data_IF_407947620065
#
_entry.id   IF_407947620065
#
_cell.length_a   1.000
_cell.length_b   1.000
_cell.length_c   1.000
_cell.angle_alpha   90.00
_cell.angle_beta   90.00
_cell.angle_gamma   90.00
#
_symmetry.space_group_name_H-M   'P 1'
#
loop_
_entity.id
_entity.type
_entity.pdbx_description
1 polymer ?
#
# COMPACT_ATOMS: atom_id res chain seq x y z
N UNK A 1 30.57 96.21 -23.76
CA UNK A 1 29.50 95.69 -22.87
C UNK A 1 30.22 94.98 -21.93
N UNK A 2 30.08 95.66 -20.96
CA UNK A 2 30.12 95.07 -19.18
C UNK A 2 31.18 94.56 -18.74
N UNK A 3 31.42 95.54 -17.87
CA UNK A 3 32.61 95.27 -16.43
C UNK A 3 32.19 93.83 -15.93
N UNK A 4 32.95 93.51 -15.35
CA UNK A 4 33.17 92.80 -13.55
C UNK A 4 34.11 92.24 -13.14
N UNK A 5 34.87 93.08 -12.36
CA UNK A 5 35.93 91.95 -11.19
C UNK A 5 36.17 90.52 -11.04
N UNK A 6 37.24 90.74 -11.32
CA UNK A 6 38.31 89.32 -11.22
C UNK A 6 39.01 89.16 -9.35
N UNK A 7 38.28 89.50 -8.35
CA UNK A 7 38.34 89.38 -7.31
C UNK A 7 37.81 88.86 -6.00
N UNK A 8 36.61 88.58 -6.24
CA UNK A 8 35.72 88.19 -5.68
C UNK A 8 35.62 86.21 -5.64
N UNK A 9 36.97 85.69 -6.00
CA UNK A 9 36.80 83.93 -6.47
C UNK A 9 37.79 83.17 -5.19
N UNK A 10 38.59 84.13 -4.71
CA UNK A 10 39.70 83.92 -3.81
C UNK A 10 39.00 83.31 -2.59
N UNK A 11 37.89 84.21 -1.98
CA UNK A 11 37.18 84.21 -0.69
C UNK A 11 36.39 82.85 -0.16
N UNK A 12 36.12 82.37 -1.37
CA UNK A 12 34.99 81.16 -1.39
C UNK A 12 35.68 79.67 -0.93
N UNK A 13 36.82 79.91 -1.45
CA UNK A 13 37.45 78.56 -1.47
C UNK A 13 38.03 78.18 -0.58
N UNK A 14 38.80 79.52 0.32
CA UNK A 14 39.63 79.24 1.65
C UNK A 14 38.32 78.75 2.72
N UNK A 15 37.14 79.51 2.39
CA UNK A 15 36.10 78.79 3.59
C UNK A 15 34.99 77.59 3.78
N UNK A 16 35.23 76.93 2.22
CA UNK A 16 34.97 75.45 2.11
C UNK A 16 35.56 74.52 3.08
N UNK A 17 37.32 75.08 2.86
CA UNK A 17 38.31 74.18 3.93
C UNK A 17 38.34 74.40 5.19
N UNK A 18 37.62 74.97 5.90
CA UNK A 18 37.88 74.75 7.25
C UNK A 18 36.61 74.46 7.90
N UNK A 19 35.72 74.07 7.55
CA UNK A 19 34.68 73.49 7.82
C UNK A 19 34.32 71.72 7.78
N UNK A 20 35.73 71.26 6.89
CA UNK A 20 35.59 69.95 7.05
C UNK A 20 36.61 69.05 8.14
N UNK A 21 37.57 69.58 8.95
CA UNK A 21 38.36 69.72 9.80
C UNK A 21 37.93 70.07 11.23
N UNK A 22 36.86 69.91 12.14
CA UNK A 22 35.95 69.63 13.03
C UNK A 22 34.85 69.63 13.23
N UNK A 23 34.97 68.09 12.23
CA UNK A 23 33.51 66.92 12.67
C UNK A 23 34.64 65.73 13.46
N UNK A 24 34.96 65.54 14.44
CA UNK A 24 35.41 64.10 15.50
C UNK A 24 33.74 63.98 15.53
N UNK A 25 32.94 63.55 14.98
CA UNK A 25 31.79 62.37 15.30
C UNK A 25 32.57 61.12 15.46
N UNK A 26 32.70 61.08 17.14
CA UNK A 26 32.65 59.60 17.25
C UNK A 26 32.10 59.21 16.94
N UNK A 27 32.02 57.86 15.97
CA UNK A 27 30.97 57.29 15.30
C UNK A 27 30.62 56.31 16.60
N UNK A 28 29.47 56.57 17.59
CA UNK A 28 28.41 55.75 17.91
C UNK A 28 28.09 54.71 16.93
N UNK A 29 28.98 53.98 17.10
CA UNK A 29 28.87 52.41 15.74
C UNK A 29 27.48 51.50 16.56
N UNK A 30 26.57 51.84 16.00
CA UNK A 30 25.00 51.47 16.55
C UNK A 30 25.42 49.54 16.36
N UNK A 31 25.00 49.26 18.17
CA UNK A 31 24.92 48.23 18.17
C UNK A 31 24.83 47.03 17.31
N UNK A 32 25.47 46.12 16.94
CA UNK A 32 25.27 45.40 15.92
C UNK A 32 24.09 44.39 15.63
N UNK A 33 22.74 44.69 14.80
CA UNK A 33 21.92 44.31 15.03
C UNK A 33 21.96 42.50 15.35
N UNK A 34 20.97 42.12 16.27
CA UNK A 34 21.14 40.63 17.21
C UNK A 34 21.18 39.90 15.52
N UNK A 35 22.22 39.16 15.56
CA UNK A 35 22.59 38.56 14.40
C UNK A 35 22.32 37.06 14.56
N UNK A 36 21.58 36.68 15.66
CA UNK A 36 21.65 35.38 16.22
C UNK A 36 20.50 35.06 15.70
N UNK A 37 19.24 35.67 15.81
CA UNK A 37 17.71 35.83 15.09
C UNK A 37 18.08 35.72 13.77
N UNK A 38 18.32 36.43 12.82
CA UNK A 38 18.78 36.24 11.41
C UNK A 38 19.35 35.43 11.07
N UNK A 39 20.04 34.89 11.59
CA UNK A 39 21.09 33.39 11.40
C UNK A 39 20.17 31.98 11.66
N UNK A 40 19.65 32.13 13.09
CA UNK A 40 18.46 31.29 13.13
C UNK A 40 16.85 31.03 11.77
N UNK A 41 16.65 32.51 11.78
CA UNK A 41 15.34 32.37 10.42
C UNK A 41 16.00 31.61 9.22
N UNK A 42 17.38 32.46 8.81
CA UNK A 42 17.79 31.14 7.43
C UNK A 42 18.03 30.25 7.85
N UNK A 43 18.46 29.84 8.55
CA UNK A 43 18.98 28.90 8.79
C UNK A 43 17.46 27.29 9.02
N UNK A 44 16.37 27.94 9.31
CA UNK A 44 15.29 27.52 9.91
C UNK A 44 15.00 27.31 8.41
N UNK A 45 14.67 28.22 7.31
CA UNK A 45 14.03 28.20 6.03
C UNK A 45 15.10 27.55 5.45
N UNK A 46 16.24 27.42 5.17
CA UNK A 46 17.21 26.14 4.69
C UNK A 46 16.85 24.80 4.78
N UNK A 47 16.74 24.59 6.02
CA UNK A 47 16.00 23.28 6.59
C UNK A 47 14.61 22.85 6.00
N UNK A 48 13.96 23.49 6.40
CA UNK A 48 12.31 23.59 5.87
C UNK A 48 12.85 23.44 3.93
N UNK A 49 13.23 24.17 3.38
CA UNK A 49 13.69 24.00 2.09
C UNK A 49 14.31 22.96 1.60
N UNK A 50 15.03 22.23 2.55
CA UNK A 50 15.29 20.68 2.58
C UNK A 50 14.32 19.67 2.47
N UNK A 51 13.13 19.81 3.61
CA UNK A 51 12.79 18.91 3.57
C UNK A 51 13.17 18.27 5.29
N UNK A 52 14.20 18.91 5.77
CA UNK A 52 14.86 18.30 6.88
C UNK A 52 13.97 18.75 8.24
N UNK A 53 12.48 18.38 8.00
CA UNK A 53 11.63 18.33 9.18
C UNK A 53 12.23 18.36 10.21
N UNK A 54 12.73 17.49 11.18
CA UNK A 54 13.61 17.12 12.44
C UNK A 54 14.57 17.99 12.76
N UNK A 55 15.02 19.17 11.53
CA UNK A 55 16.33 19.86 11.91
C UNK A 55 15.52 21.21 12.14
N UNK A 56 14.20 21.64 11.21
CA UNK A 56 13.63 22.79 11.34
C UNK A 56 12.62 22.85 12.28
N UNK A 57 12.20 21.73 12.93
CA UNK A 57 11.45 21.79 14.43
C UNK A 57 12.40 22.48 15.12
N UNK A 58 13.73 21.79 15.54
CA UNK A 58 14.35 22.20 16.66
C UNK A 58 15.00 23.92 16.20
N UNK A 59 15.26 23.84 15.06
CA UNK A 59 15.49 25.83 15.00
C UNK A 59 14.36 26.47 15.15
N UNK A 60 13.23 25.96 15.14
CA UNK A 60 11.28 26.41 15.24
C UNK A 60 11.33 27.05 17.02
N UNK A 61 11.80 25.44 17.34
CA UNK A 61 12.05 25.62 18.85
C UNK A 61 12.39 26.88 19.97
N UNK A 62 14.26 27.14 18.68
CA UNK A 62 14.62 27.93 19.43
C UNK A 62 13.90 29.47 19.37
N UNK A 63 13.53 29.52 18.29
CA UNK A 63 12.99 30.65 17.59
C UNK A 63 11.98 31.16 18.85
N UNK A 64 11.42 30.08 19.10
CA UNK A 64 10.29 30.31 20.15
C UNK A 64 10.76 30.81 21.61
N UNK A 65 11.42 30.25 21.40
CA UNK A 65 12.16 30.70 22.84
C UNK A 65 13.03 32.54 23.12
N UNK A 66 12.96 32.68 21.96
CA UNK A 66 13.36 34.40 21.46
C UNK A 66 12.30 35.19 21.41
N UNK A 67 11.29 34.69 20.84
CA UNK A 67 9.60 35.05 20.87
C UNK A 67 8.47 34.52 20.76
N UNK A 68 8.47 34.50 21.84
CA UNK A 68 7.16 33.38 22.79
C UNK A 68 6.29 33.72 22.18
N UNK A 69 5.53 34.89 21.93
CA UNK A 69 3.93 35.41 21.84
C UNK A 69 3.90 35.17 20.14
N UNK A 70 5.02 34.76 19.66
CA UNK A 70 4.50 34.52 17.93
C UNK A 70 4.03 33.39 17.78
N UNK A 71 2.64 33.34 17.35
CA UNK A 71 1.58 32.42 17.10
C UNK A 71 1.98 31.85 15.88
N UNK A 72 2.14 32.55 14.76
CA UNK A 72 3.22 31.90 13.58
C UNK A 72 4.13 31.21 13.73
N UNK A 73 5.01 31.04 14.82
CA UNK A 73 6.17 30.08 15.41
C UNK A 73 5.84 28.78 16.21
N UNK A 74 4.56 29.07 16.63
CA UNK A 74 4.01 28.09 17.26
C UNK A 74 2.95 27.26 16.37
N UNK A 75 2.32 27.57 15.38
CA UNK A 75 1.71 27.00 14.20
C UNK A 75 2.85 26.53 13.40
N UNK A 76 3.81 26.63 12.85
CA UNK A 76 4.78 26.53 12.31
C UNK A 76 5.86 25.43 13.04
N UNK A 77 5.54 25.20 14.13
CA UNK A 77 6.19 24.23 15.48
C UNK A 77 5.15 23.31 14.72
N UNK A 78 4.12 23.18 15.26
CA UNK A 78 2.95 22.13 15.35
C UNK A 78 2.64 21.39 13.85
N UNK A 79 3.25 22.47 12.16
CA UNK A 79 2.96 21.96 11.04
C UNK A 79 4.34 20.96 10.85
N UNK A 80 5.63 21.45 11.16
CA UNK A 80 7.35 20.61 10.92
C UNK A 80 7.26 19.55 12.04
N UNK A 81 6.33 19.58 13.10
CA UNK A 81 6.20 18.12 14.04
C UNK A 81 5.56 17.23 13.19
N UNK A 82 4.03 17.46 12.95
CA UNK A 82 3.20 16.59 11.75
C UNK A 82 4.07 16.06 10.87
N UNK A 83 4.83 16.91 10.03
CA UNK A 83 5.23 16.77 8.59
C UNK A 83 6.71 15.43 9.00
N UNK A 84 7.53 15.78 10.45
CA UNK A 84 8.13 15.12 10.46
C UNK A 84 7.98 13.77 10.92
N UNK A 85 6.64 13.70 11.62
CA UNK A 85 6.24 12.39 12.02
C UNK A 85 5.76 11.82 10.95
N UNK A 86 5.31 12.36 9.46
CA UNK A 86 4.88 11.44 8.59
C UNK A 86 6.15 11.06 7.90
N UNK A 87 7.36 11.63 8.01
CA UNK A 87 8.68 11.18 7.34
C UNK A 87 9.02 9.99 8.08
N UNK A 88 8.67 10.11 9.19
CA UNK A 88 9.16 8.38 10.05
C UNK A 88 8.22 7.76 9.92
N UNK A 89 6.68 7.82 9.94
CA UNK A 89 5.93 6.79 9.40
C UNK A 89 6.24 6.32 8.02
N UNK A 90 6.33 7.61 6.91
CA UNK A 90 6.74 6.92 5.31
C UNK A 90 8.19 6.02 5.09
N UNK A 91 9.08 6.31 6.25
CA UNK A 91 10.27 5.57 6.27
C UNK A 91 9.77 4.47 6.63
N UNK A 92 9.02 4.06 7.81
CA UNK A 92 8.65 2.43 7.84
C UNK A 92 7.58 1.99 6.62
N UNK A 93 7.28 2.70 5.94
CA UNK A 93 6.34 2.12 4.71
C UNK A 93 6.99 1.62 3.67
N UNK A 94 8.60 2.60 3.55
CA UNK A 94 9.72 2.10 2.64
C UNK A 94 10.31 0.49 3.23
N UNK A 95 10.24 0.76 4.37
CA UNK A 95 11.05 -0.57 5.37
C UNK A 95 9.97 -1.90 4.87
N UNK A 96 8.65 -1.42 4.41
CA UNK A 96 7.49 -2.76 4.72
C UNK A 96 6.92 -2.91 5.76
N UNK A 97 7.40 -2.61 6.32
CA UNK A 97 7.11 -1.78 8.37
C UNK A 97 5.55 -1.69 8.24
N UNK A 98 4.57 -2.06 7.74
CA UNK A 98 3.24 -1.70 7.82
C UNK A 98 2.93 -2.00 8.77
N UNK A 99 2.52 -2.71 9.64
CA UNK A 99 1.80 -2.82 10.80
C UNK A 99 2.27 -1.20 12.02
N UNK A 100 4.01 -1.88 12.08
CA UNK A 100 4.45 -0.55 12.78
C UNK A 100 4.38 1.17 12.53
N UNK A 101 3.94 1.00 11.30
CA UNK A 101 3.28 2.36 10.60
C UNK A 101 2.27 2.51 11.08
N UNK A 102 1.00 1.83 11.04
CA UNK A 102 0.00 2.08 11.62
C UNK A 102 -0.02 2.26 12.94
N UNK A 103 0.64 1.67 14.18
CA UNK A 103 0.23 1.72 15.23
C UNK A 103 1.39 3.08 15.45
N UNK A 104 2.74 3.46 15.00
CA UNK A 104 2.86 5.03 15.29
C UNK A 104 2.11 6.07 14.55
N UNK A 105 0.81 5.83 13.85
CA UNK A 105 0.19 6.49 13.26
C UNK A 105 -1.22 6.67 14.32
N UNK A 106 -1.54 5.67 14.29
CA UNK A 106 -2.68 5.30 15.67
C UNK A 106 -2.01 6.05 17.16
N UNK A 107 -0.87 5.99 17.40
CA UNK A 107 -0.31 6.43 18.76
C UNK A 107 0.21 8.53 18.59
N UNK A 108 0.05 8.72 17.74
CA UNK A 108 0.22 9.82 17.63
C UNK A 108 -1.09 10.66 17.21
N UNK A 109 -2.28 10.24 17.19
CA UNK A 109 -3.43 10.24 16.78
C UNK A 109 -4.14 10.41 18.41
N UNK A 110 -3.65 9.70 18.72
CA UNK A 110 -4.21 9.70 20.15
C UNK A 110 -3.50 10.65 21.34
N UNK A 111 -2.30 10.70 21.05
CA UNK A 111 -1.35 12.10 21.79
C UNK A 111 -1.81 13.99 21.13
N UNK A 112 -1.58 13.66 20.36
CA UNK A 112 -2.35 14.86 19.48
C UNK A 112 -3.04 15.70 18.95
N UNK A 113 -4.17 14.30 19.25
CA UNK A 113 -5.81 14.42 18.57
C UNK A 113 -5.72 13.85 17.14
N UNK A 114 -7.21 13.41 17.03
CA UNK A 114 -7.43 13.36 16.03
C UNK A 114 -7.68 14.42 14.70
N UNK A 115 -6.46 13.92 13.60
CA UNK A 115 -6.30 15.51 12.32
C UNK A 115 -7.16 14.00 11.40
N UNK A 116 -7.62 15.03 10.39
CA UNK A 116 -8.33 14.65 9.21
C UNK A 116 -6.73 13.93 8.42
N UNK A 117 -5.69 14.51 8.02
CA UNK A 117 -4.40 14.23 7.65
C UNK A 117 -4.23 12.53 8.19
N UNK A 118 -4.06 12.76 9.19
CA UNK A 118 -3.94 11.82 9.91
C UNK A 118 -4.63 10.10 9.95
N UNK A 119 -5.83 10.77 9.38
CA UNK A 119 -7.10 9.85 9.26
C UNK A 119 -7.03 9.23 8.03
N UNK A 120 -6.75 10.12 7.23
CA UNK A 120 -6.31 9.59 5.83
C UNK A 120 -5.12 8.49 5.67
N UNK A 121 -3.98 9.19 6.21
CA UNK A 121 -2.74 8.16 5.93
C UNK A 121 -2.73 7.05 6.61
N UNK A 122 -3.74 7.12 8.11
CA UNK A 122 -4.14 5.60 8.92
C UNK A 122 -4.97 4.44 7.72
N UNK A 123 -6.00 5.08 6.87
CA UNK A 123 -7.03 4.35 6.32
C UNK A 123 -5.76 3.98 4.70
N UNK A 124 -5.02 4.94 4.47
CA UNK A 124 -4.29 4.25 3.65
C UNK A 124 -3.26 3.24 3.77
N UNK A 125 -2.58 2.87 5.10
CA UNK A 125 -1.66 2.26 6.03
C UNK A 125 -2.67 1.02 5.89
N UNK A 126 -4.42 0.57 6.07
CA UNK A 126 -4.87 0.17 6.48
C UNK A 126 -5.39 -1.09 5.06
N UNK A 127 -5.54 -0.05 4.01
CA UNK A 127 -5.37 -0.37 2.43
C UNK A 127 -4.20 -1.06 1.81
N UNK A 128 -3.23 -0.47 2.67
CA UNK A 128 -1.96 -1.32 2.09
C UNK A 128 -1.31 -2.67 2.80
N UNK A 129 -1.46 -3.04 4.40
CA UNK A 129 -1.61 -3.98 5.12
C UNK A 129 -2.71 -5.08 4.01
N UNK A 130 -4.04 -4.78 3.67
CA UNK A 130 -4.83 -5.60 3.13
C UNK A 130 -4.35 -5.95 1.75
N UNK A 131 -3.25 -5.54 1.08
CA UNK A 131 -3.26 -5.49 -0.04
C UNK A 131 -1.63 -6.64 -0.37
N UNK A 132 -0.79 -6.47 0.82
CA UNK A 132 0.17 -6.85 1.30
C UNK A 132 -0.21 -8.50 1.92
N UNK A 133 -0.84 -8.36 2.36
CA UNK A 133 -2.08 -9.47 2.82
C UNK A 133 -2.47 -10.48 2.14
N UNK A 134 -3.14 -9.90 0.94
CA UNK A 134 -3.74 -10.74 0.05
C UNK A 134 -2.89 -11.26 -0.76
N UNK A 135 -1.46 -10.43 -1.61
CA UNK A 135 -0.54 -10.74 -2.54
C UNK A 135 0.05 -11.83 -1.73
N UNK A 136 0.52 -12.01 -0.52
CA UNK A 136 1.48 -12.95 0.38
C UNK A 136 0.52 -13.77 0.19
N UNK A 137 -0.69 -14.03 0.42
CA UNK A 137 -1.83 -15.19 0.29
C UNK A 137 -2.27 -15.71 -0.61
N UNK A 138 -2.21 -14.88 -2.53
CA UNK A 138 -2.37 -15.75 -3.39
C UNK A 138 -1.10 -16.26 -3.80
N UNK A 139 -0.32 -16.60 -3.05
CA UNK A 139 1.20 -17.62 -3.09
C UNK A 139 0.88 -19.14 -2.72
N UNK A 140 -0.33 -19.43 -1.94
CA UNK A 140 -0.71 -20.96 -1.13
C UNK A 140 -1.75 -20.80 -1.95
N UNK A 141 -1.37 -21.91 -2.79
CA UNK A 141 -2.13 -23.01 -3.52
C UNK A 141 -2.84 -23.60 -3.14
N UNK A 142 -2.60 -24.37 -1.88
CA UNK A 142 -2.99 -25.27 -0.67
C UNK A 142 -5.04 -25.39 -1.04
N UNK A 143 -5.64 -24.26 -1.00
CA UNK A 143 -6.46 -23.58 -0.81
C UNK A 143 -7.65 -22.58 -2.43
N UNK A 144 -8.06 -23.54 -3.00
CA UNK A 144 -8.49 -23.11 -4.44
C UNK A 144 -9.45 -21.22 -3.88
N UNK A 145 -10.03 -21.90 -2.69
CA UNK A 145 -10.96 -20.48 -2.53
C UNK A 145 -10.21 -19.85 -1.81
N UNK A 146 -9.28 -20.07 -0.63
CA UNK A 146 -8.60 -18.87 -0.56
C UNK A 146 -8.12 -18.27 -1.61
N UNK A 147 -7.01 -18.70 -2.48
CA UNK A 147 -6.53 -18.30 -3.83
C UNK A 147 -7.70 -17.35 -4.34
N UNK A 148 -8.78 -17.64 -5.07
CA UNK A 148 -9.60 -17.00 -5.49
C UNK A 148 -10.31 -15.52 -4.90
N UNK A 149 -10.37 -15.63 -3.42
CA UNK A 149 -10.65 -14.66 -2.61
C UNK A 149 -9.53 -13.86 -2.85
N UNK A 150 -8.17 -13.80 -2.75
CA UNK A 150 -7.22 -13.31 -2.09
C UNK A 150 -7.05 -12.41 -3.83
N UNK A 151 -7.15 -12.94 -4.54
CA UNK A 151 -6.78 -12.52 -6.14
C UNK A 151 -8.11 -11.58 -6.50
N UNK A 152 -9.24 -11.78 -6.30
CA UNK A 152 -10.42 -11.03 -6.28
C UNK A 152 -9.81 -9.83 -5.24
N UNK A 153 -9.76 -10.16 -4.17
CA UNK A 153 -9.35 -8.76 -3.32
C UNK A 153 -8.05 -7.59 -3.87
N UNK A 154 -7.03 -8.47 -4.39
CA UNK A 154 -6.24 -7.75 -5.18
C UNK A 154 -6.66 -6.52 -6.21
N UNK A 155 -7.63 -6.99 -7.00
CA UNK A 155 -8.63 -6.67 -8.00
C UNK A 155 -9.30 -5.56 -7.44
N UNK A 156 -9.98 -6.15 -6.37
CA UNK A 156 -10.69 -4.67 -5.76
C UNK A 156 -9.76 -3.85 -5.20
N UNK A 157 -9.04 -4.08 -4.24
CA UNK A 157 -8.30 -2.67 -3.88
C UNK A 157 -7.32 -2.19 -5.35
N UNK A 158 -7.22 -2.71 -6.53
CA UNK A 158 -6.27 -1.87 -7.47
C UNK A 158 -7.57 -1.52 -8.48
N UNK A 159 -8.98 -1.38 -8.29
CA UNK A 159 -9.81 -0.61 -8.79
C UNK A 159 -10.24 0.71 -8.27
N UNK A 160 -9.52 0.57 -6.80
CA UNK A 160 -9.88 2.17 -6.01
C UNK A 160 -8.58 2.87 -5.75
N UNK A 161 -7.63 2.41 -5.95
CA UNK A 161 -6.10 2.63 -5.70
C UNK A 161 -5.19 2.54 -6.88
N UNK A 162 -4.71 3.16 -7.48
CA UNK A 162 -3.76 3.71 -8.62
C UNK A 162 -2.66 2.73 -8.78
N UNK A 163 -1.81 2.91 -7.67
CA UNK A 163 -0.62 2.14 -7.11
C UNK A 163 -0.75 0.91 -7.01
N UNK A 164 -1.73 -0.05 -6.81
CA UNK A 164 -1.57 -0.96 -6.63
C UNK A 164 -2.42 -1.74 -8.30
N UNK A 165 -2.67 -1.01 -9.35
CA UNK A 165 -2.76 -1.73 -10.90
C UNK A 165 -1.80 -2.64 -11.41
N UNK A 166 -0.69 -2.32 -11.01
CA UNK A 166 0.27 -3.14 -11.42
C UNK A 166 0.45 -4.60 -10.86
N UNK A 167 -0.52 -4.82 -9.98
CA UNK A 167 -0.99 -6.34 -9.54
C UNK A 167 -1.92 -6.67 -10.13
N UNK A 168 -2.55 -6.25 -11.04
CA UNK A 168 -4.30 -6.56 -11.83
C UNK A 168 -3.62 -7.98 -12.76
N UNK A 169 -2.34 -8.22 -13.45
CA UNK A 169 -2.00 -9.52 -13.94
C UNK A 169 -1.71 -10.63 -13.40
N UNK A 170 -1.17 -10.34 -12.22
CA UNK A 170 -0.54 -11.42 -11.24
C UNK A 170 -2.58 -11.93 -10.59
N UNK A 171 -3.48 -11.00 -10.14
CA UNK A 171 -4.35 -11.33 -9.96
C UNK A 171 -5.39 -11.80 -11.03
N UNK A 172 -5.18 -11.65 -12.15
CA UNK A 172 -6.22 -12.06 -13.06
C UNK A 172 -5.48 -13.99 -13.43
N UNK A 173 -4.13 -13.60 -13.38
CA UNK A 173 -3.05 -15.03 -13.19
C UNK A 173 -3.94 -15.77 -12.76
N UNK A 174 -3.83 -15.81 -11.45
CA UNK A 174 -4.49 -16.65 -10.07
C UNK A 174 -6.01 -16.65 -9.98
N UNK A 175 -6.63 -15.55 -10.35
CA UNK A 175 -8.11 -16.35 -10.69
C UNK A 175 -8.46 -17.13 -12.03
N UNK A 176 -7.36 -17.11 -13.08
CA UNK A 176 -8.22 -18.04 -13.80
C UNK A 176 -7.10 -19.30 -13.46
N UNK A 177 -6.32 -19.38 -12.84
CA UNK A 177 -5.35 -20.74 -12.49
C UNK A 177 -6.60 -21.40 -10.89
N UNK A 178 -6.95 -20.59 -10.14
CA UNK A 178 -8.46 -20.94 -9.20
C UNK A 178 -9.21 -21.68 -9.92
N UNK A 179 -9.64 -20.92 -11.15
CA UNK A 179 -10.88 -21.32 -12.10
C UNK A 179 -10.45 -22.74 -12.57
N UNK A 180 -9.35 -23.22 -12.77
CA UNK A 180 -8.97 -24.23 -13.63
C UNK A 180 -8.67 -25.91 -12.49
N UNK A 181 -8.15 -25.09 -11.27
CA UNK A 181 -8.03 -26.23 -10.03
C UNK A 181 -9.16 -26.58 -9.78
N UNK A 182 -10.32 -25.64 -9.53
CA UNK A 182 -11.56 -25.76 -9.32
C UNK A 182 -12.70 -27.13 -10.02
N UNK A 183 -12.06 -26.65 -11.61
CA UNK A 183 -12.71 -27.04 -12.45
C UNK A 183 -11.87 -28.83 -12.11
N UNK A 184 -10.69 -28.92 -12.17
CA UNK A 184 -9.91 -30.26 -12.48
C UNK A 184 -10.86 -30.76 -10.78
N UNK A 185 -10.86 -30.24 -9.54
CA UNK A 185 -11.31 -30.91 -8.55
C UNK A 185 -12.95 -31.44 -8.74
N UNK A 186 -13.77 -30.92 -9.55
CA UNK A 186 -15.03 -31.08 -9.75
C UNK A 186 -15.41 -32.23 -10.83
N UNK A 187 -14.08 -32.07 -11.44
CA UNK A 187 -14.02 -33.46 -12.46
C UNK A 187 -13.61 -34.78 -11.60
N UNK A 188 -12.94 -34.85 -11.15
CA UNK A 188 -12.26 -35.64 -10.13
C UNK A 188 -13.38 -36.24 -9.45
N UNK A 189 -14.60 -35.16 -8.73
CA UNK A 189 -15.45 -35.70 -7.90
C UNK A 189 -16.31 -36.21 -8.73
N UNK A 190 -16.43 -35.94 -9.68
CA UNK A 190 -17.79 -36.50 -10.75
C UNK A 190 -17.09 -38.15 -10.63
N UNK A 191 -15.71 -38.17 -11.47
CA UNK A 191 -15.14 -39.21 -11.68
C UNK A 191 -15.41 -40.36 -10.98
N UNK A 192 -14.77 -39.83 -8.96
CA UNK A 192 -14.78 -41.06 -8.39
C UNK A 192 -16.51 -41.21 -7.72
N UNK A 193 -17.02 -40.43 -7.88
CA UNK A 193 -18.84 -40.77 -7.79
C UNK A 193 -19.18 -41.70 -8.70
N UNK A 194 -19.02 -41.57 -9.90
CA UNK A 194 -19.46 -42.52 -11.40
C UNK A 194 -18.66 -43.83 -10.96
N UNK A 195 -17.39 -44.00 -10.09
CA UNK A 195 -16.55 -45.41 -9.62
C UNK A 195 -17.56 -45.92 -8.77
N UNK A 196 -17.63 -45.09 -7.60
CA UNK A 196 -18.41 -45.78 -6.38
C UNK A 196 -20.16 -46.08 -7.15
N UNK A 197 -20.68 -45.30 -8.11
CA UNK A 197 -22.26 -45.06 -8.32
C UNK A 197 -21.64 -46.85 -8.98
N UNK A 198 -21.28 -47.12 -10.08
CA UNK A 198 -21.41 -48.11 -10.22
C UNK A 198 -20.79 -49.41 -9.88
N UNK A 199 -19.80 -49.10 -8.56
CA UNK A 199 -19.71 -50.06 -7.77
C UNK A 199 -20.45 -50.86 -6.56
N UNK A 200 -21.46 -49.76 -6.20
CA UNK A 200 -22.69 -50.25 -5.89
C UNK A 200 -23.84 -50.74 -6.43
N UNK A 201 -23.94 -50.18 -7.13
CA UNK A 201 -24.95 -51.00 -9.18
C UNK A 201 -24.66 -52.48 -9.02
N UNK A 202 -23.13 -52.69 -9.26
CA UNK A 202 -22.84 -53.77 -9.38
C UNK A 202 -23.19 -55.12 -8.07
N UNK A 203 -23.13 -54.43 -7.07
CA UNK A 203 -23.35 -55.03 -6.12
C UNK A 203 -25.19 -55.39 -5.74
N UNK A 204 -25.98 -54.09 -6.29
CA UNK A 204 -27.03 -54.47 -5.88
C UNK A 204 -27.81 -53.79 -4.92
N UNK A 205 -25.98 -53.12 -4.31
CA UNK A 205 -26.87 -52.22 -2.89
C UNK A 205 -28.04 -51.10 -3.52
N UNK A 206 -28.66 -50.33 -2.38
CA UNK A 206 -29.72 -49.48 -2.53
C UNK A 206 -29.06 -48.06 -2.43
N UNK A 207 -27.80 -48.13 -1.86
CA UNK A 207 -26.90 -46.93 -1.84
C UNK A 207 -26.88 -46.23 -3.51
N UNK A 208 -27.05 -47.35 -4.35
CA UNK A 208 -26.44 -47.03 -5.81
C UNK A 208 -27.06 -45.82 -6.60
N UNK A 209 -28.61 -45.81 -6.15
CA UNK A 209 -29.57 -44.93 -6.49
C UNK A 209 -29.70 -43.74 -5.93
N UNK A 210 -28.71 -43.50 -4.57
CA UNK A 210 -28.86 -42.06 -4.15
C UNK A 210 -27.51 -41.62 -4.88
N UNK A 211 -25.94 -42.52 -5.04
CA UNK A 211 -24.86 -42.26 -5.79
C UNK A 211 -25.55 -41.49 -6.97
N UNK A 212 -25.97 -42.62 -7.40
CA UNK A 212 -26.49 -42.07 -9.38
C UNK A 212 -27.41 -40.27 -9.23
N UNK A 213 -28.55 -40.34 -8.28
CA UNK A 213 -29.23 -38.97 -8.14
C UNK A 213 -28.16 -38.28 -8.23
N UNK A 214 -27.44 -37.79 -7.41
CA UNK A 214 -26.19 -37.01 -7.02
C UNK A 214 -25.68 -36.80 -8.22
N UNK A 215 -24.98 -38.11 -9.06
CA UNK A 215 -24.01 -37.95 -10.11
C UNK A 215 -25.08 -37.33 -11.36
N UNK A 216 -26.21 -37.76 -11.62
CA UNK A 216 -27.13 -36.88 -12.21
C UNK A 216 -27.70 -35.51 -12.42
N UNK A 217 -27.54 -34.86 -10.49
CA UNK A 217 -27.55 -33.56 -10.49
C UNK A 217 -26.32 -32.46 -10.94
N UNK A 218 -24.79 -33.41 -10.66
CA UNK A 218 -24.14 -32.73 -11.09
C UNK A 218 -23.64 -32.68 -12.83
N UNK A 219 -23.76 -34.22 -13.34
CA UNK A 219 -23.74 -34.13 -14.74
C UNK A 219 -24.63 -35.43 -15.31
N UNK A 220 -26.23 -34.74 -15.80
CA UNK A 220 -26.91 -35.34 -16.67
C UNK A 220 -26.51 -36.35 -17.18
N UNK A 221 -25.53 -35.73 -18.59
CA UNK A 221 -25.25 -36.79 -19.51
C UNK A 221 -24.33 -37.85 -19.05
N UNK A 222 -23.75 -38.15 -18.25
CA UNK A 222 -22.75 -38.65 -18.04
C UNK A 222 -23.07 -40.77 -18.21
N UNK A 223 -22.10 -41.13 -19.06
CA UNK A 223 -22.45 -42.20 -19.18
C UNK A 223 -23.05 -43.45 -18.50
N UNK A 224 -22.78 -43.20 -17.26
CA UNK A 224 -23.01 -44.02 -16.02
C UNK A 224 -24.49 -43.79 -15.81
N UNK A 225 -24.97 -42.32 -16.01
CA UNK A 225 -26.59 -42.02 -15.62
C UNK A 225 -27.44 -42.49 -16.84
N UNK A 226 -26.47 -42.53 -18.09
CA UNK A 226 -27.63 -42.91 -19.44
C UNK A 226 -27.56 -44.25 -19.59
N UNK A 227 -26.57 -45.34 -19.27
CA UNK A 227 -26.60 -46.56 -19.25
C UNK A 227 -27.54 -47.21 -18.00
N UNK A 228 -27.79 -46.52 -16.97
CA UNK A 228 -28.86 -47.11 -15.76
C UNK A 228 -30.46 -46.49 -16.00
N UNK A 229 -29.85 -45.23 -17.02
CA UNK A 229 -32.03 -44.58 -17.22
C UNK A 229 -32.17 -45.20 -18.35
N UNK A 230 -31.35 -46.22 -19.46
CA UNK A 230 -31.69 -47.50 -20.04
C UNK A 230 -32.13 -48.39 -19.43
N UNK A 231 -31.43 -49.23 -18.64
CA UNK A 231 -31.60 -50.25 -18.00
C UNK A 231 -32.97 -50.39 -17.18
N UNK A 232 -33.30 -49.19 -16.80
CA UNK A 232 -34.59 -48.89 -15.83
C UNK A 232 -35.62 -48.74 -16.97
N UNK A 233 -35.56 -48.64 -18.20
CA UNK A 233 -36.70 -48.22 -19.57
C UNK A 233 -36.44 -49.30 -20.03
N UNK A 234 -36.10 -50.37 -19.42
CA UNK A 234 -35.93 -51.79 -20.23
C UNK A 234 -35.63 -52.09 -21.78
N UNK A 235 -34.29 -51.04 -21.84
CA UNK A 235 -33.87 -51.09 -23.35
C UNK A 235 -32.66 -51.55 -23.66
N UNK A 236 -31.65 -51.90 -22.31
CA UNK A 236 -30.44 -52.86 -22.27
C UNK A 236 -30.62 -53.78 -21.32
N UNK A 237 -29.79 -54.77 -21.15
CA UNK A 237 -29.89 -55.68 -19.72
C UNK A 237 -28.98 -55.00 -18.72
N UNK A 238 -28.85 -55.78 -18.20
CA UNK A 238 -28.19 -55.10 -16.43
C UNK A 238 -26.53 -54.88 -16.81
N UNK A 239 -26.49 -53.57 -16.36
CA UNK A 239 -24.48 -53.06 -16.80
C UNK A 239 -23.67 -54.11 -16.23
N UNK A 240 -23.08 -55.07 -16.96
CA UNK A 240 -21.86 -56.36 -16.90
C UNK A 240 -21.16 -55.91 -16.71
N UNK A 241 -20.30 -56.04 -15.28
CA UNK A 241 -18.61 -55.61 -14.92
C UNK A 241 -18.02 -56.83 -15.79
N UNK A 242 -17.49 -56.34 -17.04
CA UNK A 242 -16.22 -57.08 -17.19
C UNK A 242 -15.45 -56.40 -16.42
N UNK A 243 -14.85 -57.43 -15.31
CA UNK A 243 -13.31 -57.48 -14.50
C UNK A 243 -12.76 -58.03 -15.52
N UNK A 244 -11.76 -57.01 -15.61
CA UNK A 244 -10.37 -56.63 -16.42
C UNK A 244 -9.82 -58.04 -15.92
N UNK A 245 -9.77 -59.50 -17.05
CA UNK A 245 -9.06 -60.91 -17.06
C UNK A 245 -7.56 -60.19 -17.13
N UNK A 246 -6.91 -59.32 -16.62
CA UNK A 246 -5.42 -58.73 -16.76
C UNK A 246 -4.79 -59.87 -15.51
N UNK A 247 -5.11 -61.09 -14.88
CA UNK A 247 -4.43 -61.47 -13.81
C UNK A 247 -3.35 -62.49 -14.64
N UNK A 248 -2.45 -61.71 -14.43
CA UNK A 248 -0.95 -62.75 -15.08
C UNK A 248 -0.28 -64.16 -15.06
N UNK A 249 -0.26 -64.68 -16.03
CA UNK A 249 0.48 -66.09 -15.98
C UNK A 249 1.67 -66.09 -16.20
N UNK A 250 1.89 -65.84 -14.10
CA UNK A 250 3.15 -66.35 -13.61
C UNK A 250 2.94 -68.05 -14.34
N UNK A 251 3.75 -68.19 -15.51
CA UNK A 251 4.21 -69.23 -16.02
C UNK A 251 5.63 -69.60 -15.29
N UNK A 252 5.88 -70.35 -13.75
CA UNK A 252 7.26 -70.97 -13.44
C UNK A 252 7.39 -71.64 -14.41
N UNK A 253 8.68 -71.25 -14.65
CA UNK A 253 9.61 -72.38 -15.63
C UNK A 253 10.76 -72.95 -14.45
N UNK A 254 10.76 -74.13 -14.04
CA UNK A 254 12.02 -75.11 -13.29
C UNK A 254 12.74 -74.80 -14.51
#
# INVERSE_FOLDING_TARGET
>A
MRKIHLIFVFSAVLALSLLFSAGCFKKKEAPDPPTVRSRLVQETFNSLEKGDHQSAVKKIERLRKLDAGNIFLANLETTEKSNSKVSEIQLLVNEGRIDEAIKMTDEHMFKEGRSDEFLAILNELQTLKQLKEAVEAVNDSSNVTRLARNAAKIKMIAAKYKPAQVLLPLANEKLALAKKLYSSEKRKAVDDLSIEAFALLSKNDSRAVSALSVLGLENPEHPVILDYLDYISGSVPKPVVEADKSKGTSKSIK
#
